data_IF_267474443307
#
_entry.id   IF_267474443307
#
_cell.length_a   1.000
_cell.length_b   1.000
_cell.length_c   1.000
_cell.angle_alpha   90.00
_cell.angle_beta   90.00
_cell.angle_gamma   90.00
#
_symmetry.space_group_name_H-M   'P 1'
#
loop_
_entity.id
_entity.type
_entity.pdbx_description
1 polymer ?
#
# COMPACT_ATOMS: atom_id res chain seq x y z
N UNK A 1 -6.30 33.27 -38.65
CA UNK A 1 -6.76 32.28 -38.55
C UNK A 1 -5.62 31.35 -38.13
N UNK A 2 -4.66 31.49 -37.90
CA UNK A 2 -3.21 30.48 -37.53
C UNK A 2 -3.14 30.78 -36.07
N UNK A 3 -3.86 32.17 -35.42
CA UNK A 3 -4.08 32.44 -33.97
C UNK A 3 -5.24 31.54 -33.09
N UNK A 4 -5.82 30.85 -34.32
CA UNK A 4 -7.45 30.03 -33.52
C UNK A 4 -6.69 28.00 -33.51
N UNK A 5 -6.11 27.71 -34.72
CA UNK A 5 -5.62 26.88 -34.69
C UNK A 5 -3.96 26.35 -33.59
N UNK A 6 -3.50 27.48 -33.53
CA UNK A 6 -2.33 27.05 -32.30
C UNK A 6 -3.31 27.28 -31.28
N UNK A 7 -4.20 27.87 -30.94
CA UNK A 7 -4.74 28.28 -29.36
C UNK A 7 -5.81 26.45 -29.03
N UNK A 8 -6.41 26.22 -30.40
CA UNK A 8 -6.75 24.80 -30.72
C UNK A 8 -5.45 23.64 -30.40
N UNK A 9 -4.31 23.40 -30.76
CA UNK A 9 -3.24 22.17 -30.71
C UNK A 9 -2.41 23.01 -29.26
N UNK A 10 -2.51 23.97 -28.40
CA UNK A 10 -2.20 24.24 -27.22
C UNK A 10 -3.10 23.63 -26.30
N UNK A 11 -4.33 23.90 -26.49
CA UNK A 11 -5.28 23.39 -25.66
C UNK A 11 -5.01 21.51 -25.46
N UNK A 12 -5.48 20.83 -27.22
CA UNK A 12 -4.71 19.52 -26.91
C UNK A 12 -3.45 19.11 -26.50
N UNK A 13 -2.85 19.84 -26.42
CA UNK A 13 -1.62 19.44 -25.98
C UNK A 13 -1.26 19.17 -24.37
N UNK A 14 -2.16 20.35 -24.05
CA UNK A 14 -2.07 20.60 -22.77
C UNK A 14 -3.04 19.16 -22.08
N UNK A 15 -4.12 19.28 -23.14
CA UNK A 15 -5.10 18.15 -22.33
C UNK A 15 -4.43 16.92 -22.54
N UNK A 16 -3.66 16.10 -23.18
CA UNK A 16 -3.54 15.16 -23.56
C UNK A 16 -2.18 14.52 -22.41
N UNK A 17 -1.38 15.95 -21.98
CA UNK A 17 -0.22 15.90 -21.12
C UNK A 17 -0.68 15.61 -19.68
N UNK A 18 -2.16 16.30 -19.49
CA UNK A 18 -2.66 15.99 -18.11
C UNK A 18 -3.48 14.57 -18.30
N UNK A 19 -3.90 14.18 -19.18
CA UNK A 19 -4.60 13.07 -19.00
C UNK A 19 -3.57 11.91 -18.81
N UNK A 20 -2.24 12.01 -19.72
CA UNK A 20 -1.45 10.86 -19.30
C UNK A 20 -0.35 10.93 -17.92
N UNK A 21 -0.48 12.32 -17.19
CA UNK A 21 0.29 12.70 -15.88
C UNK A 21 -1.50 12.12 -15.14
N UNK A 22 -2.65 12.16 -15.46
CA UNK A 22 -3.73 11.77 -14.49
C UNK A 22 -3.35 10.07 -14.50
N UNK A 23 -3.06 9.34 -15.91
CA UNK A 23 -2.85 8.07 -15.89
C UNK A 23 -2.10 7.27 -15.45
N UNK A 24 -0.66 7.71 -15.29
CA UNK A 24 0.45 7.73 -14.70
C UNK A 24 0.18 7.39 -12.70
N UNK A 25 -0.41 8.33 -12.58
CA UNK A 25 -0.86 8.58 -11.01
C UNK A 25 -1.82 7.52 -10.48
N UNK A 26 -2.87 6.98 -11.00
CA UNK A 26 -3.60 6.44 -11.00
C UNK A 26 -3.30 4.67 -11.25
N UNK A 27 -2.46 4.56 -12.45
CA UNK A 27 -1.47 3.30 -11.88
C UNK A 27 -0.80 3.06 -10.61
N UNK A 28 0.01 4.32 -10.77
CA UNK A 28 0.89 4.29 -9.38
C UNK A 28 -0.56 4.09 -8.33
N UNK A 29 -1.19 5.13 -7.80
CA UNK A 29 -1.68 4.60 -6.47
C UNK A 29 -2.66 2.89 -6.64
N UNK A 30 -3.08 2.31 -7.78
CA UNK A 30 -3.59 1.08 -7.87
C UNK A 30 -3.21 0.60 -7.03
N UNK A 31 -1.59 0.31 -7.86
CA UNK A 31 -0.11 -0.45 -7.48
C UNK A 31 -0.01 -0.21 -6.05
N UNK A 32 -0.29 0.94 -5.49
CA UNK A 32 0.44 0.86 -3.93
C UNK A 32 -0.87 0.31 -3.03
N UNK A 33 -2.01 0.59 -3.51
CA UNK A 33 -3.37 0.00 -3.13
C UNK A 33 -3.26 -1.66 -2.83
N UNK A 34 -3.15 -1.91 -3.88
CA UNK A 34 -2.58 -4.25 -3.95
C UNK A 34 -1.55 -3.98 -2.78
N UNK A 35 -0.69 -3.09 -2.86
CA UNK A 35 0.79 -3.84 -2.15
C UNK A 35 -0.13 -3.54 -0.53
N UNK A 36 -0.23 -2.62 -0.54
CA UNK A 36 -1.09 -2.79 0.73
C UNK A 36 -2.26 -3.37 1.14
N UNK A 37 -3.16 -4.21 0.33
CA UNK A 37 -3.74 -5.05 0.58
C UNK A 37 -3.24 -6.34 0.94
N UNK A 38 -1.94 -6.88 -0.05
CA UNK A 38 -1.30 -7.75 -0.11
C UNK A 38 -0.71 -7.86 1.74
N UNK A 39 -0.16 -6.95 1.92
CA UNK A 39 0.35 -6.74 3.31
C UNK A 39 -0.38 -7.07 4.26
N UNK A 40 -1.49 -6.67 4.42
CA UNK A 40 -2.84 -6.32 5.15
C UNK A 40 -3.37 -8.24 5.86
N UNK A 41 -3.21 -8.64 4.24
CA UNK A 41 -3.71 -9.93 4.23
C UNK A 41 -2.48 -11.19 4.47
N UNK A 42 -1.64 -10.73 4.78
CA UNK A 42 -0.06 -10.80 4.80
C UNK A 42 0.06 -11.14 6.49
N UNK A 43 -0.15 -9.88 6.89
CA UNK A 43 -0.61 -9.89 8.45
C UNK A 43 -1.28 -10.87 9.04
N UNK A 44 -2.78 -10.59 8.20
CA UNK A 44 -3.93 -11.27 9.02
C UNK A 44 -3.91 -12.81 8.68
N UNK A 45 -2.81 -13.43 8.22
CA UNK A 45 -2.93 -15.09 8.51
C UNK A 45 -1.44 -14.64 9.44
N UNK A 46 -0.62 -14.09 9.83
CA UNK A 46 0.10 -14.08 10.90
C UNK A 46 -0.14 -14.40 12.38
N UNK A 47 -1.46 -13.58 12.37
CA UNK A 47 -1.90 -12.88 13.27
C UNK A 47 -2.83 -14.14 13.85
N UNK A 48 -3.61 -14.58 12.85
CA UNK A 48 -4.60 -16.20 12.90
C UNK A 48 -3.25 -17.27 13.09
N UNK A 49 -2.22 -17.48 12.66
CA UNK A 49 -1.37 -18.99 12.88
C UNK A 49 -1.05 -18.51 14.39
N UNK A 50 -0.11 -16.85 14.34
CA UNK A 50 0.07 -16.70 16.14
C UNK A 50 -1.13 -17.40 16.87
N UNK A 51 -2.63 -16.50 17.00
CA UNK A 51 -3.52 -16.87 17.65
C UNK A 51 -3.54 -18.22 17.81
N UNK A 52 -3.88 -19.25 16.65
CA UNK A 52 -3.61 -20.61 16.86
C UNK A 52 -2.59 -21.20 17.61
N UNK A 53 -1.10 -20.96 17.65
CA UNK A 53 0.04 -21.59 17.90
C UNK A 53 -0.55 -20.95 19.54
N UNK A 54 -0.52 -20.54 20.15
CA UNK A 54 -0.98 -19.85 21.55
C UNK A 54 -1.92 -20.72 22.11
N UNK A 55 -2.99 -20.85 21.77
CA UNK A 55 -4.25 -21.65 22.01
C UNK A 55 -3.77 -23.31 21.90
N UNK A 56 -3.25 -23.60 20.85
CA UNK A 56 -2.29 -24.83 20.99
C UNK A 56 -1.26 -25.26 22.57
N UNK A 57 -0.81 -24.33 22.66
CA UNK A 57 -0.23 -24.18 23.93
C UNK A 57 -0.20 -23.95 25.20
N UNK A 58 -1.62 -23.04 24.73
CA UNK A 58 -2.16 -23.16 26.50
C UNK A 58 -2.79 -24.49 26.42
N UNK A 59 -3.56 -25.58 25.56
CA UNK A 59 -4.59 -26.48 25.37
C UNK A 59 -3.40 -27.47 26.03
N UNK A 60 -2.22 -27.36 25.62
CA UNK A 60 -0.91 -28.53 26.17
C UNK A 60 -0.55 -27.99 27.44
N UNK A 61 -1.27 -27.13 27.77
CA UNK A 61 -0.01 -26.30 29.27
C UNK A 61 1.38 -26.41 28.99
N UNK A 62 1.50 -26.10 27.56
CA UNK A 62 3.16 -25.69 27.31
C UNK A 62 3.20 -24.12 27.10
N UNK A 63 4.52 -24.08 28.16
CA UNK A 63 5.12 -22.14 28.17
C UNK A 63 5.39 -21.48 26.62
N UNK A 64 5.08 -20.20 27.28
CA UNK A 64 5.34 -19.42 25.99
C UNK A 64 6.59 -19.36 25.30
N UNK A 65 6.99 -20.18 24.35
CA UNK A 65 7.73 -20.56 23.31
C UNK A 65 8.60 -19.47 22.75
N UNK A 66 9.95 -19.19 23.08
CA UNK A 66 10.56 -17.58 22.01
C UNK A 66 9.79 -17.75 20.13
N UNK A 67 9.21 -19.13 19.78
CA UNK A 67 9.16 -19.51 18.56
C UNK A 67 7.79 -18.26 18.47
N UNK A 68 6.91 -17.58 19.30
CA UNK A 68 5.92 -16.53 19.40
C UNK A 68 6.43 -15.41 19.26
N UNK A 69 7.64 -14.98 19.96
CA UNK A 69 8.65 -13.61 19.68
C UNK A 69 8.72 -13.40 17.87
N UNK A 70 8.63 -14.49 17.47
CA UNK A 70 9.18 -14.20 15.26
C UNK A 70 7.97 -13.65 14.94
N UNK A 71 6.88 -14.46 15.03
CA UNK A 71 5.41 -14.16 14.77
C UNK A 71 5.22 -12.77 15.15
N UNK A 72 5.47 -11.96 16.46
CA UNK A 72 5.40 -10.59 16.72
C UNK A 72 6.39 -9.91 15.79
N UNK A 73 7.86 -10.28 15.74
CA UNK A 73 8.42 -9.49 14.94
C UNK A 73 8.18 -9.09 13.55
N UNK A 74 7.57 -10.23 13.04
CA UNK A 74 7.38 -10.59 11.57
C UNK A 74 6.10 -9.56 11.31
N UNK A 75 5.29 -9.35 12.57
CA UNK A 75 3.70 -8.62 12.24
C UNK A 75 4.26 -6.98 12.54
N UNK A 76 5.37 -6.23 13.61
CA UNK A 76 5.43 -5.40 13.64
C UNK A 76 6.69 -5.06 12.68
N UNK A 77 7.41 -5.46 11.65
CA UNK A 77 8.15 -5.16 9.98
C UNK A 77 6.55 -5.32 9.34
N UNK A 78 5.09 -5.78 9.17
CA UNK A 78 4.35 -5.88 8.33
C UNK A 78 3.64 -4.24 8.42
N UNK A 79 3.93 -4.18 9.55
CA UNK A 79 3.55 -2.67 10.24
C UNK A 79 4.16 -1.83 10.01
N UNK A 80 5.52 -1.81 9.85
CA UNK A 80 6.03 -0.40 9.52
C UNK A 80 6.10 -0.49 7.99
N UNK A 81 5.94 -1.71 7.09
CA UNK A 81 5.75 -1.66 5.61
C UNK A 81 4.52 -0.74 5.42
N UNK A 82 3.52 -1.58 6.57
CA UNK A 82 1.80 -0.67 6.14
C UNK A 82 2.30 0.97 6.14
N UNK A 83 2.52 1.28 7.29
CA UNK A 83 2.91 2.85 7.40
C UNK A 83 3.61 3.51 6.30
N UNK A 84 4.52 2.92 5.74
CA UNK A 84 5.64 2.96 4.64
C UNK A 84 4.59 3.77 3.31
N UNK A 85 3.68 2.27 2.84
CA UNK A 85 2.71 2.52 1.87
C UNK A 85 2.11 3.49 1.87
N UNK A 86 1.39 3.64 3.08
CA UNK A 86 0.52 4.35 3.54
C UNK A 86 0.78 6.28 3.30
N UNK A 87 2.20 6.41 3.61
CA UNK A 87 2.60 7.46 3.79
C UNK A 87 2.88 7.61 2.32
N UNK A 88 3.59 6.71 1.07
CA UNK A 88 3.82 6.95 -0.23
C UNK A 88 2.29 7.24 -1.03
N UNK A 89 1.32 6.42 -0.48
CA UNK A 89 -0.17 6.87 -1.01
C UNK A 89 -0.66 8.61 -0.55
N UNK A 90 -0.30 8.77 0.63
CA UNK A 90 -0.47 10.21 0.95
C UNK A 90 0.84 11.23 0.05
N UNK A 91 1.78 11.27 0.09
CA UNK A 91 2.47 11.90 -0.88
C UNK A 91 1.98 12.00 -2.42
N UNK A 92 1.80 10.94 -2.76
CA UNK A 92 1.37 10.94 -4.15
C UNK A 92 0.05 12.00 -4.12
N UNK A 93 -1.23 12.23 -3.25
CA UNK A 93 -2.01 13.00 -2.89
C UNK A 93 -1.68 14.52 -2.38
N UNK A 94 -0.41 14.57 -1.47
CA UNK A 94 -0.16 15.77 -1.23
C UNK A 94 0.81 16.21 -2.35
N UNK A 95 1.17 16.04 -3.40
CA UNK A 95 1.86 16.73 -4.41
C UNK A 95 1.17 17.67 -4.62
N UNK A 96 -0.42 18.04 -4.51
CA UNK A 96 -0.76 18.84 -4.65
C UNK A 96 -1.63 20.18 -4.36
N UNK A 97 -0.87 20.04 -2.77
CA UNK A 97 -0.98 21.56 -2.41
C UNK A 97 -0.02 23.09 -2.54
#
# INVERSE_FOLDING_TARGET
MMEFFDKVKAKFSKGVTTIEEGSKKLVGKAKIYNDIHNVEVDKEKLIKLLGSKVYDMYTKKEEISESLKSFCEEIEKKDASLEELRQKLNDIDCSKS
#
